data_IF_593365689969
#
_entry.id   IF_593365689969
#
_cell.length_a   1.000
_cell.length_b   1.000
_cell.length_c   1.000
_cell.angle_alpha   90.00
_cell.angle_beta   90.00
_cell.angle_gamma   90.00
#
_symmetry.space_group_name_H-M   'P 1'
#
loop_
_entity.id
_entity.type
_entity.pdbx_description
1 polymer ?
#
# COMPACT_ATOMS: atom_id res chain seq x y z
N UNK A 1 8.26 12.99 -9.91
CA UNK A 1 8.47 12.19 -9.03
C UNK A 1 10.29 12.55 -10.02
N UNK A 2 10.94 13.77 -9.53
CA UNK A 2 11.67 14.53 -10.62
C UNK A 2 12.79 13.27 -10.89
N UNK A 3 13.57 12.73 -9.91
CA UNK A 3 14.98 12.02 -9.82
C UNK A 3 15.09 10.50 -9.93
N UNK A 4 13.59 10.04 -10.53
CA UNK A 4 13.23 8.44 -10.38
C UNK A 4 13.68 7.60 -8.96
N UNK A 5 13.91 8.29 -7.94
CA UNK A 5 14.44 7.60 -6.65
C UNK A 5 13.52 6.53 -5.87
N UNK A 6 11.96 6.48 -6.15
CA UNK A 6 10.52 6.26 -5.46
C UNK A 6 9.41 6.00 -6.66
N UNK A 7 8.42 5.10 -6.60
CA UNK A 7 7.52 4.88 -7.59
C UNK A 7 6.71 4.90 -6.65
N UNK A 8 4.94 5.62 -6.84
CA UNK A 8 4.02 5.43 -6.55
C UNK A 8 3.38 4.04 -6.58
N UNK A 9 2.83 3.47 -5.23
CA UNK A 9 2.64 2.24 -5.36
C UNK A 9 0.54 2.18 -6.15
N UNK A 10 0.57 0.84 -6.57
CA UNK A 10 -1.18 0.54 -6.92
C UNK A 10 -1.73 0.66 -6.03
N UNK A 11 -3.27 0.43 -6.18
CA UNK A 11 -4.23 0.64 -5.11
C UNK A 11 -4.30 -0.19 -4.09
N UNK A 12 -3.82 -1.90 -4.93
CA UNK A 12 -3.64 -3.09 -4.18
C UNK A 12 -2.40 -3.03 -3.58
N UNK A 13 -1.12 -2.57 -3.72
CA UNK A 13 -0.32 -2.18 -2.92
C UNK A 13 -0.54 -1.30 -1.84
N UNK A 14 -0.98 -0.37 -1.83
CA UNK A 14 -1.68 0.77 -0.90
C UNK A 14 -2.87 0.28 0.45
N UNK A 15 -3.08 -1.10 0.21
CA UNK A 15 -4.43 -1.53 1.17
C UNK A 15 -3.62 -1.74 2.23
N UNK A 16 -2.59 -1.33 2.85
CA UNK A 16 -1.99 -1.24 4.46
C UNK A 16 -2.73 0.66 4.83
N UNK A 17 -3.16 1.21 4.19
CA UNK A 17 -3.52 2.90 4.44
C UNK A 17 -4.80 2.33 4.85
N UNK A 18 -5.45 1.11 4.48
CA UNK A 18 -7.15 1.36 4.73
C UNK A 18 -7.19 0.12 5.99
N UNK A 19 -8.02 0.43 7.17
CA UNK A 19 -8.58 -0.10 7.86
C UNK A 19 -9.61 -1.06 7.55
N UNK A 20 -9.93 -2.07 8.25
CA UNK A 20 -10.58 -3.29 8.03
C UNK A 20 -12.53 -2.77 7.96
N UNK A 21 -12.63 -1.52 8.43
CA UNK A 21 -13.85 -0.40 7.93
C UNK A 21 -14.26 -0.21 6.28
N UNK A 22 -13.05 0.60 6.36
CA UNK A 22 -12.99 1.16 4.96
C UNK A 22 -12.88 0.12 3.76
N UNK A 23 -12.34 -1.27 4.02
CA UNK A 23 -12.24 -2.19 3.08
C UNK A 23 -13.76 -2.90 3.28
N UNK A 24 -14.24 -3.21 4.13
CA UNK A 24 -15.74 -3.81 4.14
C UNK A 24 -16.52 -2.70 3.39
N UNK A 25 -16.38 -1.56 3.58
CA UNK A 25 -17.06 -0.63 2.80
C UNK A 25 -16.97 -0.60 1.27
N UNK A 26 -16.11 -0.91 0.71
CA UNK A 26 -15.45 -0.71 -0.77
C UNK A 26 -16.24 -2.12 -1.11
N UNK A 27 -15.93 -2.94 -0.12
CA UNK A 27 -16.55 -4.41 -0.54
C UNK A 27 -17.90 -4.59 -1.17
N UNK A 28 -18.43 -3.83 -0.11
CA UNK A 28 -20.19 -3.70 0.14
C UNK A 28 -20.59 -2.83 -0.89
N UNK A 29 -19.94 -2.12 -1.70
CA UNK A 29 -20.15 -1.28 -3.30
C UNK A 29 -20.82 -1.89 -4.12
N UNK A 30 -20.09 -3.16 -4.14
CA UNK A 30 -19.85 -4.06 -5.14
C UNK A 30 -21.20 -5.53 -4.40
N UNK A 31 -21.92 -5.19 -3.40
CA UNK A 31 -23.03 -5.95 -2.89
C UNK A 31 -22.42 -7.23 -1.54
N UNK A 32 -21.12 -7.90 -1.60
CA UNK A 32 -20.52 -8.59 -1.18
C UNK A 32 -20.97 -8.64 -0.20
N UNK A 33 -21.44 -9.57 0.38
CA UNK A 33 -22.06 -10.07 2.37
C UNK A 33 -21.31 -10.46 2.84
N UNK A 34 -21.77 -10.92 4.41
CA UNK A 34 -20.53 -11.91 5.05
C UNK A 34 -19.43 -11.51 6.03
N UNK A 35 -19.34 -10.26 5.34
CA UNK A 35 -18.02 -9.44 5.93
C UNK A 35 -17.80 -9.35 7.62
N UNK A 36 -18.74 -9.41 8.34
CA UNK A 36 -18.14 -8.81 9.77
C UNK A 36 -17.31 -10.30 10.23
N UNK A 37 -17.48 -11.29 9.69
CA UNK A 37 -16.21 -12.21 10.11
C UNK A 37 -14.91 -12.31 9.96
N UNK A 38 -14.62 -11.90 8.55
CA UNK A 38 -13.34 -11.62 7.90
C UNK A 38 -12.30 -10.98 8.45
N UNK A 39 -11.09 -11.68 8.77
CA UNK A 39 -10.17 -10.73 9.09
C UNK A 39 -9.22 -10.08 7.77
N UNK A 40 -8.43 -9.38 8.45
CA UNK A 40 -7.78 -8.83 7.79
C UNK A 40 -7.37 -8.88 5.93
N UNK A 41 -6.70 -9.98 6.30
CA UNK A 41 -6.39 -11.03 4.89
C UNK A 41 -7.26 -11.33 4.23
N UNK A 42 -8.53 -11.61 4.89
CA UNK A 42 -9.31 -12.33 4.02
C UNK A 42 -10.09 -11.12 3.48
N UNK A 43 -9.84 -10.10 3.82
CA UNK A 43 -10.99 -9.43 3.31
C UNK A 43 -9.83 -8.73 2.38
N UNK A 44 -8.46 -8.41 2.04
CA UNK A 44 -7.55 -8.27 1.15
C UNK A 44 -7.83 -9.42 0.23
N UNK A 45 -7.69 -10.31 0.36
CA UNK A 45 -8.27 -11.21 -0.72
C UNK A 45 -9.23 -11.16 -1.11
N UNK A 46 -10.33 -10.80 -0.67
CA UNK A 46 -11.58 -10.78 -1.35
C UNK A 46 -11.43 -9.36 -2.09
N UNK A 47 -10.71 -8.45 -1.54
CA UNK A 47 -10.59 -7.26 -2.68
C UNK A 47 -9.70 -7.55 -4.12
N UNK A 48 -8.82 -8.20 -4.17
CA UNK A 48 -7.94 -9.17 -5.21
C UNK A 48 -8.96 -9.71 -6.01
N UNK A 49 -9.87 -10.48 -5.41
CA UNK A 49 -11.19 -11.76 -6.20
C UNK A 49 -12.08 -10.48 -6.99
N UNK A 50 -12.63 -9.43 -6.22
CA UNK A 50 -14.01 -8.97 -6.62
C UNK A 50 -13.21 -7.58 -7.36
N UNK A 51 -12.21 -6.65 -7.48
CA UNK A 51 -11.84 -6.00 -8.37
C UNK A 51 -11.01 -5.54 -8.90
N UNK A 52 -10.76 -4.98 -10.09
CA UNK A 52 -9.92 -4.26 -10.52
C UNK A 52 -8.80 -3.28 -10.12
N UNK A 53 -7.56 -2.83 -10.71
CA UNK A 53 -6.64 -1.85 -9.98
C UNK A 53 -7.60 -0.60 -10.52
N UNK A 54 -8.19 -0.20 -11.37
CA UNK A 54 -8.53 0.48 -11.56
C UNK A 54 -10.08 0.90 -11.05
N UNK A 55 -10.55 0.23 -10.76
CA UNK A 55 -12.26 -0.28 -10.14
C UNK A 55 -11.66 0.31 -8.46
N UNK A 56 -10.68 -0.36 -7.73
CA UNK A 56 -10.54 -0.32 -6.54
C UNK A 56 -9.67 1.43 -6.66
N UNK A 57 -8.69 1.80 -7.45
CA UNK A 57 -8.48 2.38 -7.53
C UNK A 57 -9.55 4.18 -7.08
N UNK A 58 -10.51 3.71 -7.90
CA UNK A 58 -11.80 4.79 -8.24
C UNK A 58 -11.87 4.98 -6.22
N UNK A 59 -12.05 4.17 -5.29
CA UNK A 59 -12.73 4.21 -3.81
C UNK A 59 -11.76 5.18 -3.13
N UNK A 60 -10.46 5.09 -3.56
CA UNK A 60 -9.41 6.10 -2.65
C UNK A 60 -8.66 6.41 -3.29
N UNK A 61 -8.09 7.76 -3.11
CA UNK A 61 -6.64 8.59 -3.33
C UNK A 61 -5.44 8.30 -2.82
N UNK A 62 -5.19 8.11 -1.47
CA UNK A 62 -4.20 7.57 -1.22
C UNK A 62 -3.17 6.76 -1.15
N UNK A 63 -1.93 6.94 -1.59
CA UNK A 63 -1.15 5.76 -2.13
C UNK A 63 -0.02 5.78 -1.33
N UNK A 64 0.82 4.44 -1.81
CA UNK A 64 2.10 4.78 -1.03
C UNK A 64 3.05 4.84 -1.96
N UNK A 65 4.52 5.06 -1.36
CA UNK A 65 6.10 4.93 -1.92
C UNK A 65 6.89 4.06 -1.59
N UNK A 66 6.92 2.93 -2.51
CA UNK A 66 8.15 2.77 -2.70
C UNK A 66 9.05 3.18 -2.99
N UNK A 67 10.39 2.56 -2.99
CA UNK A 67 11.78 2.12 -3.60
C UNK A 67 11.93 2.09 -5.10
N UNK A 68 12.45 2.45 -5.74
CA UNK A 68 12.69 1.91 -7.07
C UNK A 68 13.69 1.50 -7.29
N UNK A 69 14.17 0.57 -8.00
CA UNK A 69 15.56 0.04 -8.14
C UNK A 69 16.63 0.73 -7.86
N UNK A 70 16.65 2.09 -8.59
CA UNK A 70 17.64 3.01 -8.30
C UNK A 70 17.88 3.79 -7.33
N UNK A 71 16.33 3.57 -6.81
CA UNK A 71 16.15 4.48 -5.29
C UNK A 71 16.60 3.39 -4.29
N UNK A 72 16.58 2.06 -4.38
CA UNK A 72 17.36 1.27 -3.27
C UNK A 72 18.91 1.06 -3.66
N UNK A 73 19.58 1.40 -4.73
CA UNK A 73 21.23 1.34 -4.94
C UNK A 73 21.93 2.31 -4.34
N UNK A 74 20.91 3.46 -4.36
CA UNK A 74 21.47 4.99 -3.76
C UNK A 74 21.65 4.84 -2.27
N UNK A 75 20.29 4.11 -1.76
CA UNK A 75 20.28 3.90 -0.35
C UNK A 75 21.86 3.07 -0.08
N UNK A 76 22.12 1.09 -0.43
CA UNK A 76 22.90 0.82 -0.31
C UNK A 76 24.65 2.07 -0.82
N UNK A 77 24.75 3.03 -1.16
CA UNK A 77 25.65 3.42 -2.09
C UNK A 77 26.55 4.44 -0.88
N UNK A 78 25.26 4.55 -0.21
CA UNK A 78 25.44 6.00 0.45
C UNK A 78 25.13 5.71 2.32
N UNK A 79 25.38 4.35 2.66
CA UNK A 79 24.53 3.89 3.87
C UNK A 79 26.00 4.54 4.69
N UNK A 80 27.05 4.98 4.50
CA UNK A 80 27.79 5.78 5.87
C UNK A 80 26.70 6.75 5.97
N UNK A 81 26.54 7.77 4.90
CA UNK A 81 25.51 8.94 5.60
C UNK A 81 24.51 8.64 6.03
N UNK A 82 23.57 7.28 5.89
CA UNK A 82 22.43 7.25 7.47
C UNK A 82 22.85 6.49 8.48
N UNK A 83 24.06 5.52 8.18
CA UNK A 83 24.63 5.02 9.67
C UNK A 83 25.55 6.72 10.42
N UNK A 84 25.69 7.49 10.31
CA UNK A 84 25.92 8.68 10.97
C UNK A 84 25.13 9.64 11.50
N UNK A 85 23.78 9.23 10.80
CA UNK A 85 22.58 9.73 11.56
C UNK A 85 22.24 9.32 12.88
N UNK A 86 21.83 9.80 13.99
CA UNK A 86 21.29 9.28 15.18
C UNK A 86 20.05 8.33 15.03
N UNK A 87 19.97 7.01 15.11
CA UNK A 87 19.00 6.13 14.90
C UNK A 87 18.17 5.99 16.54
N UNK A 88 16.94 5.94 16.13
CA UNK A 88 15.76 5.79 17.10
C UNK A 88 16.08 4.08 17.70
N UNK A 89 16.64 4.51 18.87
CA UNK A 89 16.46 3.04 19.30
C UNK A 89 15.03 2.36 19.20
N UNK A 90 14.51 1.42 18.78
CA UNK A 90 13.71 0.89 18.84
C UNK A 90 13.05 0.12 20.36
#
# INVERSE_FOLDING_TARGET
MEKGYAVIETAFDSLDHLNATMKKNILKSKGIAGLSKMKAADLDQALHDNFSEEELASHFSIRGYKLSPKGEQILEQYQEIIDRHPKKNL
#
